data_IF_636763863303
#
_entry.id   IF_636763863303
#
_cell.length_a   1.000
_cell.length_b   1.000
_cell.length_c   1.000
_cell.angle_alpha   90.00
_cell.angle_beta   90.00
_cell.angle_gamma   90.00
#
_symmetry.space_group_name_H-M   'P 1'
#
loop_
_entity.id
_entity.type
_entity.pdbx_description
1 polymer ?
#
# COMPACT_ATOMS: atom_id res chain seq x y z
N UNK A 1 -5.76 -5.55 32.78
CA UNK A 1 -5.01 -4.83 31.45
C UNK A 1 -4.88 -3.83 31.75
N UNK A 2 -3.58 -2.54 31.38
CA UNK A 2 -3.47 -1.72 31.13
C UNK A 2 -4.35 -0.95 30.16
N UNK A 3 -5.41 0.35 30.56
CA UNK A 3 -6.01 0.70 29.04
C UNK A 3 -5.14 1.18 27.88
N UNK A 4 -5.25 1.12 26.94
CA UNK A 4 -4.67 1.27 25.95
C UNK A 4 -4.56 2.70 25.83
N UNK A 5 -3.96 3.87 25.75
CA UNK A 5 -3.73 4.97 25.63
C UNK A 5 -4.28 5.65 24.19
N UNK A 6 -4.74 4.69 23.25
CA UNK A 6 -5.34 5.05 21.71
C UNK A 6 -6.22 4.45 21.57
N UNK A 7 -7.61 5.32 22.38
CA UNK A 7 -8.96 5.27 22.51
C UNK A 7 -9.99 5.38 21.48
N UNK A 8 -9.52 6.78 20.69
CA UNK A 8 -10.14 6.79 19.63
C UNK A 8 -8.89 7.10 18.24
N UNK A 9 -9.63 6.37 17.24
CA UNK A 9 -8.20 6.12 15.91
C UNK A 9 -9.01 7.48 14.53
N UNK A 10 -7.85 8.27 14.25
CA UNK A 10 -8.79 8.64 12.64
C UNK A 10 -8.79 8.38 11.97
N UNK A 11 -8.75 8.02 10.68
CA UNK A 11 -8.38 7.30 9.59
C UNK A 11 -8.58 8.02 8.41
N UNK A 12 -7.75 8.70 8.01
CA UNK A 12 -7.29 9.91 6.58
C UNK A 12 -7.51 8.61 5.52
N UNK A 13 -9.33 9.01 4.91
CA UNK A 13 -8.97 8.26 3.29
C UNK A 13 -10.22 7.59 3.51
N UNK A 14 -11.23 7.78 2.57
CA UNK A 14 -12.39 7.26 2.37
C UNK A 14 -12.19 6.29 1.43
N UNK A 15 -11.57 5.93 1.16
CA UNK A 15 -11.33 4.71 -0.02
C UNK A 15 -11.37 3.27 0.48
N UNK A 16 -11.87 1.98 -0.37
CA UNK A 16 -12.00 1.01 -0.13
C UNK A 16 -11.13 0.48 1.23
N UNK A 17 -9.40 0.88 1.30
CA UNK A 17 -9.00 0.46 2.19
C UNK A 17 -9.46 0.90 3.69
N UNK A 18 -8.95 2.38 3.71
CA UNK A 18 -9.73 3.40 4.92
C UNK A 18 -10.68 3.04 5.88
N UNK A 19 -12.13 2.21 4.64
CA UNK A 19 -13.13 2.02 5.27
C UNK A 19 -12.64 0.67 6.26
N UNK A 20 -12.26 0.12 5.33
CA UNK A 20 -11.78 -1.66 5.61
C UNK A 20 -11.12 -1.35 6.91
N UNK A 21 -10.10 -0.20 7.05
CA UNK A 21 -9.74 -0.20 8.47
C UNK A 21 -9.94 0.37 9.68
N UNK A 22 -10.88 1.17 9.15
CA UNK A 22 -12.20 1.86 9.67
C UNK A 22 -12.89 0.90 10.75
N UNK A 23 -13.21 -0.47 9.96
CA UNK A 23 -14.16 -1.55 10.14
C UNK A 23 -13.02 -2.66 11.16
N UNK A 24 -12.48 -2.39 10.96
CA UNK A 24 -10.79 -3.48 11.91
C UNK A 24 -10.58 -2.45 12.93
N UNK A 25 -10.93 -1.47 13.18
CA UNK A 25 -10.11 -0.67 14.56
C UNK A 25 -11.84 -0.58 14.93
N UNK A 26 -12.89 -0.86 15.00
CA UNK A 26 -13.92 -1.24 15.65
C UNK A 26 -14.11 -2.37 15.99
N UNK A 27 -13.54 -3.05 15.58
CA UNK A 27 -13.32 -4.97 15.94
C UNK A 27 -12.59 -4.64 16.71
N UNK A 28 -11.37 -4.08 17.08
CA UNK A 28 -10.47 -3.98 18.12
C UNK A 28 -11.03 -3.79 19.56
N UNK A 29 -11.73 -3.16 19.38
CA UNK A 29 -12.83 -2.21 20.80
C UNK A 29 -12.64 -0.99 20.47
N UNK A 30 -11.83 0.02 19.52
CA UNK A 30 -12.07 1.25 19.27
C UNK A 30 -12.72 2.16 18.92
N UNK A 31 -12.45 3.58 19.05
CA UNK A 31 -13.28 4.34 18.11
C UNK A 31 -12.96 4.52 17.09
N UNK A 32 -13.68 4.31 15.73
CA UNK A 32 -12.85 5.01 14.63
C UNK A 32 -13.95 6.08 13.93
N UNK A 33 -12.90 7.25 13.54
CA UNK A 33 -13.76 8.38 12.37
C UNK A 33 -13.17 8.30 11.41
N UNK A 34 -13.54 8.10 10.12
CA UNK A 34 -13.17 8.19 8.63
C UNK A 34 -13.60 9.37 8.46
N UNK A 35 -12.19 10.01 7.73
CA UNK A 35 -12.01 11.23 7.29
C UNK A 35 -12.16 10.96 5.99
N UNK A 36 -13.41 11.71 4.88
CA UNK A 36 -13.04 11.43 3.62
C UNK A 36 -13.34 12.99 2.52
N UNK A 37 -12.50 13.27 2.13
CA UNK A 37 -12.70 14.47 1.07
C UNK A 37 -13.64 14.64 -0.02
N UNK A 38 -14.50 13.53 -0.02
CA UNK A 38 -15.91 13.83 -0.93
C UNK A 38 -17.10 13.31 -0.04
N UNK A 39 -17.69 14.97 -0.45
CA UNK A 39 -19.19 14.75 0.52
C UNK A 39 -19.77 13.90 0.04
N UNK A 40 -19.58 13.19 -0.96
CA UNK A 40 -20.45 12.06 -1.42
C UNK A 40 -20.72 10.68 -0.17
N UNK A 41 -19.09 10.18 -0.45
CA UNK A 41 -18.63 9.40 0.20
C UNK A 41 -19.26 9.27 1.87
N UNK A 42 -18.88 10.33 2.79
CA UNK A 42 -19.50 11.10 4.15
C UNK A 42 -20.88 10.82 3.81
N UNK A 43 -21.87 11.45 3.04
CA UNK A 43 -23.03 10.84 3.38
C UNK A 43 -23.51 9.50 2.93
N UNK A 44 -23.00 9.27 2.19
CA UNK A 44 -23.55 7.35 2.21
C UNK A 44 -22.57 6.83 3.56
N UNK A 45 -21.92 6.68 3.80
CA UNK A 45 -20.99 6.17 5.22
C UNK A 45 -21.80 6.49 6.35
N UNK A 46 -22.23 7.89 6.33
CA UNK A 46 -23.46 7.95 7.76
C UNK A 46 -24.94 7.79 7.30
N UNK A 47 -25.35 7.71 6.34
CA UNK A 47 -27.11 8.23 5.93
C UNK A 47 -26.79 6.70 5.70
N UNK A 48 -26.35 6.06 4.29
CA UNK A 48 -27.04 4.51 3.83
C UNK A 48 -25.83 3.57 4.28
N UNK A 49 -25.29 3.71 5.35
CA UNK A 49 -24.33 2.75 6.15
C UNK A 49 -23.44 1.61 5.02
N UNK A 50 -22.80 2.60 4.02
CA UNK A 50 -22.53 1.95 2.92
C UNK A 50 -21.79 2.92 2.00
N UNK A 51 -20.22 2.19 2.00
CA UNK A 51 -19.21 3.44 1.03
C UNK A 51 -19.68 3.11 -0.51
N UNK A 52 -20.68 3.34 -1.02
CA UNK A 52 -21.00 3.29 -2.40
C UNK A 52 -20.05 3.04 -3.35
N UNK A 53 -19.58 3.74 -3.58
CA UNK A 53 -18.27 4.10 -4.04
C UNK A 53 -16.96 3.72 -4.31
N UNK A 54 -16.49 3.11 -3.00
CA UNK A 54 -15.46 2.64 -2.84
C UNK A 54 -15.74 1.15 -2.50
N UNK A 55 -16.78 0.79 -1.43
CA UNK A 55 -16.53 -0.46 -1.09
C UNK A 55 -18.36 -1.10 -1.17
N UNK A 56 -18.75 -1.40 -2.28
CA UNK A 56 -20.16 -1.16 -2.23
C UNK A 56 -20.39 -2.93 -1.61
N UNK A 57 -21.53 -3.19 -1.26
CA UNK A 57 -22.10 -4.20 -0.18
C UNK A 57 -21.75 -4.37 0.44
N UNK A 58 -20.74 -3.94 1.47
CA UNK A 58 -20.40 -4.12 2.86
C UNK A 58 -21.23 -2.70 4.09
N UNK A 59 -21.93 -3.78 4.47
CA UNK A 59 -22.74 -3.01 5.78
C UNK A 59 -21.98 -2.37 6.40
N UNK A 60 -21.94 -1.33 6.88
CA UNK A 60 -20.87 -0.04 8.37
C UNK A 60 -21.93 -0.40 9.26
N UNK A 61 -21.46 -0.35 10.22
CA UNK A 61 -22.04 -0.79 11.24
C UNK A 61 -22.31 0.89 11.93
N UNK A 62 -23.50 1.14 12.83
CA UNK A 62 -23.84 2.61 13.15
C UNK A 62 -22.74 3.34 13.93
N UNK A 63 -21.54 2.57 14.18
CA UNK A 63 -20.72 3.44 15.09
C UNK A 63 -19.41 3.72 14.75
N UNK A 64 -19.36 3.41 13.16
CA UNK A 64 -18.90 4.16 12.32
C UNK A 64 -19.47 5.12 11.85
N UNK A 65 -18.85 6.44 12.24
CA UNK A 65 -19.05 7.70 11.81
C UNK A 65 -17.99 8.13 10.61
N UNK A 66 -18.36 9.39 9.55
CA UNK A 66 -17.24 9.73 8.50
C UNK A 66 -17.47 11.69 8.51
N UNK A 67 -16.67 12.24 8.32
CA UNK A 67 -16.22 13.23 8.61
C UNK A 67 -15.75 14.02 7.55
N UNK A 68 -16.33 15.11 7.29
CA UNK A 68 -15.16 16.04 5.87
C UNK A 68 -14.04 17.07 6.73
N UNK A 69 -14.28 16.92 8.12
CA UNK A 69 -13.45 18.15 8.78
C UNK A 69 -12.17 17.66 9.42
N UNK A 70 -10.98 18.04 8.84
CA UNK A 70 -9.58 16.93 8.88
C UNK A 70 -9.35 17.42 10.30
N UNK A 71 -9.59 18.47 11.18
CA UNK A 71 -9.37 19.13 11.85
C UNK A 71 -9.49 17.53 13.14
N UNK A 72 -11.44 17.84 12.93
CA UNK A 72 -12.16 16.59 13.98
C UNK A 72 -10.98 15.46 13.83
N UNK A 73 -11.11 14.60 12.49
CA UNK A 73 -10.38 13.69 12.64
C UNK A 73 -8.79 13.62 13.31
N UNK A 74 -8.00 14.89 13.12
CA UNK A 74 -6.25 14.79 13.74
C UNK A 74 -6.61 15.30 14.77
N UNK A 75 -7.50 15.18 15.47
CA UNK A 75 -7.57 15.28 17.31
C UNK A 75 -7.78 13.57 17.57
N UNK A 76 -8.22 12.82 16.85
CA UNK A 76 -7.61 11.46 17.50
C UNK A 76 -6.15 11.28 17.89
N UNK A 77 -6.42 9.90 19.13
CA UNK A 77 -5.09 9.60 19.78
C UNK A 77 -4.12 9.61 19.13
N UNK A 78 -4.99 8.74 17.92
CA UNK A 78 -3.86 7.69 16.81
C UNK A 78 -4.51 8.01 14.99
N UNK A 79 -3.47 8.23 14.25
CA UNK A 79 -4.15 8.27 12.90
C UNK A 79 -3.19 7.50 12.04
N UNK A 80 -4.63 6.76 11.37
CA UNK A 80 -4.28 5.85 9.97
C UNK A 80 -4.03 6.59 8.84
N UNK A 81 -2.64 6.63 7.98
CA UNK A 81 -3.02 7.69 6.81
C UNK A 81 -2.97 6.31 5.33
N UNK A 82 -4.19 6.72 5.47
CA UNK A 82 -5.08 5.62 4.01
C UNK A 82 -4.80 6.43 2.29
N UNK A 83 -4.57 7.58 2.35
CA UNK A 83 -4.45 8.44 1.27
C UNK A 83 -3.51 7.49 0.21
N UNK A 84 -4.05 7.99 -1.38
CA UNK A 84 -2.55 7.28 -2.17
C UNK A 84 -1.48 8.02 -1.79
N UNK A 85 -0.19 7.46 -2.57
CA UNK A 85 1.11 7.32 -1.71
C UNK A 85 1.97 9.15 -2.96
N UNK A 86 1.11 9.42 -3.82
CA UNK A 86 1.69 10.80 -4.36
C UNK A 86 0.41 11.93 -3.69
N UNK A 87 -0.53 11.63 -2.44
CA UNK A 87 -1.23 12.82 -2.14
C UNK A 87 -1.14 13.02 -0.60
N UNK A 88 0.00 12.02 -0.33
CA UNK A 88 0.44 11.57 1.39
C UNK A 88 1.20 12.93 1.81
N UNK A 89 2.10 13.24 1.28
CA UNK A 89 2.59 14.67 1.69
C UNK A 89 1.84 15.85 1.77
N UNK A 90 0.30 16.14 1.04
CA UNK A 90 -0.06 17.49 0.77
C UNK A 90 -1.21 16.88 2.17
N UNK A 91 -1.40 15.88 2.47
CA UNK A 91 -2.63 14.73 3.59
C UNK A 91 -1.69 15.40 4.88
N UNK A 92 -0.20 15.18 4.97
CA UNK A 92 0.63 15.09 6.30
C UNK A 92 0.69 16.33 6.32
N UNK A 93 0.69 17.85 5.09
CA UNK A 93 1.21 19.07 5.16
C UNK A 93 -0.51 19.65 5.89
N UNK A 94 -1.70 19.12 5.41
CA UNK A 94 -2.84 19.81 6.11
C UNK A 94 -3.51 19.37 7.27
N UNK A 95 -2.38 17.98 7.60
CA UNK A 95 -2.86 17.38 9.23
C UNK A 95 -2.33 18.22 10.00
N UNK A 96 -1.01 19.15 9.76
CA UNK A 96 0.75 19.37 10.63
C UNK A 96 -0.05 20.50 11.40
N UNK A 97 -0.98 21.17 11.11
CA UNK A 97 -1.68 22.52 12.57
C UNK A 97 -2.94 21.65 13.18
N UNK A 98 -3.13 20.51 13.13
CA UNK A 98 -4.11 19.96 13.59
C UNK A 98 -4.15 18.94 15.00
N UNK A 99 -2.67 18.55 14.18
CA UNK A 99 -1.74 17.27 15.14
C UNK A 99 -1.87 17.76 16.51
N UNK A 100 -2.12 17.10 17.40
CA UNK A 100 -1.31 17.21 19.14
C UNK A 100 0.06 16.83 18.95
N UNK A 101 0.43 17.29 19.82
CA UNK A 101 2.34 17.03 20.50
C UNK A 101 2.28 15.16 20.40
N UNK A 102 3.17 14.35 19.57
CA UNK A 102 3.08 13.08 19.96
C UNK A 102 1.90 12.06 19.58
N UNK A 103 0.88 12.61 18.71
CA UNK A 103 0.18 11.98 18.28
C UNK A 103 0.83 10.96 17.09
N UNK A 104 0.97 9.52 17.42
CA UNK A 104 1.32 8.75 16.04
C UNK A 104 0.79 8.63 14.90
N UNK A 105 1.07 8.58 13.37
CA UNK A 105 0.59 8.62 12.36
C UNK A 105 1.09 7.31 11.88
N UNK A 106 0.17 6.34 11.52
CA UNK A 106 0.93 4.95 10.98
C UNK A 106 0.29 4.98 9.36
N UNK A 107 1.18 4.87 8.61
CA UNK A 107 1.23 5.08 7.17
C UNK A 107 0.88 3.74 6.92
N UNK A 108 -0.50 3.92 6.08
CA UNK A 108 -1.21 2.84 5.42
C UNK A 108 -0.77 2.34 3.65
N UNK A 109 -0.16 3.72 3.15
CA UNK A 109 0.11 4.12 1.68
C UNK A 109 1.39 2.94 1.26
N UNK A 110 0.78 2.43 0.47
CA UNK A 110 2.25 1.67 -0.41
C UNK A 110 2.48 1.98 -1.67
N UNK A 111 3.60 3.32 -1.88
CA UNK A 111 4.09 3.67 -3.09
C UNK A 111 5.53 4.37 -2.84
N UNK A 112 6.14 5.01 -3.43
CA UNK A 112 7.30 5.97 -3.78
C UNK A 112 6.61 7.31 -4.23
N UNK A 113 7.26 8.03 -4.04
CA UNK A 113 6.96 9.77 -4.14
C UNK A 113 7.18 9.77 -5.35
N UNK A 114 6.80 10.16 -6.59
CA UNK A 114 7.18 10.30 -7.52
C UNK A 114 8.55 11.41 -8.15
N UNK A 115 7.98 12.60 -7.41
CA UNK A 115 9.13 13.33 -7.99
C UNK A 115 10.47 13.41 -7.27
N UNK A 116 10.25 13.22 -6.05
CA UNK A 116 11.69 13.05 -4.92
C UNK A 116 12.09 12.07 -4.87
N UNK A 117 11.58 10.88 -4.92
CA UNK A 117 11.58 9.32 -4.81
C UNK A 117 11.85 9.04 -3.21
N UNK A 118 11.17 9.74 -2.52
CA UNK A 118 11.19 9.47 -1.11
C UNK A 118 10.19 8.27 -0.65
N UNK A 119 11.15 7.52 0.64
CA UNK A 119 9.94 6.89 0.45
C UNK A 119 8.59 7.36 1.10
N UNK A 120 7.32 7.02 1.94
CA UNK A 120 6.27 7.51 2.52
C UNK A 120 6.46 8.12 3.69
N UNK A 121 7.32 7.27 4.81
CA UNK A 121 8.04 8.04 5.71
C UNK A 121 8.72 9.16 5.92
N UNK A 122 9.38 9.32 4.59
CA UNK A 122 10.21 10.16 4.37
C UNK A 122 9.17 11.40 3.91
N UNK A 123 8.56 11.33 3.47
CA UNK A 123 7.83 12.17 2.32
C UNK A 123 6.94 12.63 3.74
N UNK A 124 6.42 11.95 4.53
CA UNK A 124 5.51 12.24 5.92
C UNK A 124 6.43 13.18 6.74
N UNK A 125 7.68 12.65 6.97
CA UNK A 125 8.49 13.46 8.19
C UNK A 125 9.01 14.55 7.58
N UNK A 126 8.75 14.56 6.09
CA UNK A 126 9.11 16.43 5.57
C UNK A 126 7.87 17.21 5.54
N UNK A 127 6.53 16.68 5.90
CA UNK A 127 5.58 17.45 5.92
C UNK A 127 4.88 17.95 7.46
N UNK A 128 5.48 16.73 8.51
CA UNK A 128 4.51 16.88 9.65
C UNK A 128 5.91 17.57 10.49
N UNK A 129 5.49 18.12 11.85
CA UNK A 129 5.72 18.97 12.93
C UNK A 129 6.90 17.81 13.34
N UNK A 130 8.34 18.57 13.82
CA UNK A 130 9.38 17.99 14.00
C UNK A 130 9.02 16.58 15.08
N UNK A 131 9.86 15.48 15.03
CA UNK A 131 9.42 14.61 16.07
C UNK A 131 8.26 13.76 16.11
N UNK A 132 7.00 14.30 15.16
CA UNK A 132 5.86 13.46 15.12
C UNK A 132 6.12 11.53 15.14
N UNK A 133 5.54 11.17 15.88
CA UNK A 133 5.97 9.32 15.68
C UNK A 133 5.56 9.07 14.50
N UNK A 134 5.87 7.90 13.67
CA UNK A 134 5.71 6.84 12.64
C UNK A 134 5.94 5.83 12.62
N UNK A 135 5.11 5.13 12.41
CA UNK A 135 5.01 3.81 11.90
C UNK A 135 4.31 3.45 10.24
N UNK A 136 4.73 2.14 10.08
CA UNK A 136 4.17 2.03 8.62
C UNK A 136 3.08 0.74 8.75
N UNK A 137 2.09 0.15 8.20
CA UNK A 137 1.30 -0.53 8.33
C UNK A 137 1.09 -1.54 6.44
N UNK A 138 1.54 -2.41 6.52
CA UNK A 138 2.06 -3.11 5.21
C UNK A 138 1.88 -4.63 5.47
N UNK A 139 1.35 -5.38 4.39
CA UNK A 139 1.19 -6.82 4.30
C UNK A 139 -0.17 -7.23 3.47
N UNK A 140 -0.54 -8.32 3.16
CA UNK A 140 -1.19 -8.97 2.52
C UNK A 140 -2.61 -8.69 3.05
N UNK A 141 -3.40 -8.05 2.15
CA UNK A 141 -4.36 -7.24 2.33
C UNK A 141 -5.37 -6.89 1.24
N UNK A 142 -6.75 -7.82 0.64
CA UNK A 142 -7.66 -7.01 0.08
C UNK A 142 -8.70 -6.43 1.28
N UNK A 143 -8.98 -5.16 0.59
CA UNK A 143 -9.66 -4.08 1.40
C UNK A 143 -11.14 -4.61 1.85
N UNK A 144 -11.85 -6.07 0.75
CA UNK A 144 -12.93 -6.34 0.70
C UNK A 144 -12.99 -7.85 1.92
N UNK A 145 -11.81 -8.36 2.02
CA UNK A 145 -12.09 -9.24 2.95
C UNK A 145 -11.65 -8.98 4.35
N UNK A 146 -11.05 -8.19 4.34
CA UNK A 146 -10.85 -7.10 5.88
C UNK A 146 -12.20 -6.36 6.35
N UNK A 147 -12.54 -6.06 5.31
CA UNK A 147 -14.19 -4.89 5.81
C UNK A 147 -15.26 -6.36 6.00
N UNK A 148 -15.02 -7.31 5.61
CA UNK A 148 -15.77 -8.51 6.09
C UNK A 148 -15.76 -9.21 7.11
N UNK A 149 -14.31 -9.11 7.80
CA UNK A 149 -13.75 -9.22 8.65
C UNK A 149 -12.80 -11.24 8.61
N UNK A 150 -12.96 -11.33 7.56
CA UNK A 150 -11.44 -13.05 7.28
C UNK A 150 -10.38 -12.31 7.86
N UNK A 151 -10.16 -13.11 8.18
CA UNK A 151 -8.63 -13.90 8.84
C UNK A 151 -7.45 -13.00 7.95
N UNK A 152 -6.75 -12.00 8.75
CA UNK A 152 -5.76 -11.20 8.00
C UNK A 152 -4.28 -10.46 8.96
N UNK A 153 -2.92 -10.85 8.63
CA UNK A 153 -2.30 -10.11 9.05
C UNK A 153 -1.03 -9.27 8.23
N UNK A 154 -0.67 -8.93 9.22
CA UNK A 154 0.32 -7.63 8.79
C UNK A 154 1.26 -7.07 9.51
N UNK A 155 2.25 -6.11 8.77
CA UNK A 155 3.31 -5.89 9.35
C UNK A 155 2.83 -4.56 9.88
N UNK A 156 3.21 -4.38 11.02
CA UNK A 156 3.56 -3.03 11.82
C UNK A 156 4.60 -2.56 11.45
N UNK A 157 5.85 -2.02 11.63
CA UNK A 157 7.18 -1.50 11.36
C UNK A 157 7.13 -0.44 11.89
N UNK A 158 7.87 -0.30 13.14
CA UNK A 158 7.99 1.04 13.90
C UNK A 158 9.70 1.28 14.40
N UNK A 159 10.04 1.88 14.27
CA UNK A 159 11.01 2.64 14.81
C UNK A 159 11.35 2.45 16.38
N UNK A 160 9.98 2.78 17.03
CA UNK A 160 10.13 2.67 18.61
C UNK A 160 9.62 1.36 18.84
N UNK A 161 9.91 0.28 19.31
CA UNK A 161 9.31 -0.93 19.44
C UNK A 161 8.15 -0.38 21.22
N UNK A 162 8.55 0.57 22.14
CA UNK A 162 7.32 0.77 22.95
C UNK A 162 6.07 1.38 21.95
N UNK A 163 6.60 2.24 21.02
CA UNK A 163 4.83 2.36 20.53
C UNK A 163 4.25 1.91 19.68
N UNK A 164 6.04 0.77 18.92
CA UNK A 164 4.97 -0.27 17.82
C UNK A 164 3.97 -1.47 19.00
N UNK A 165 4.29 -2.08 20.01
CA UNK A 165 3.98 -2.91 20.78
C UNK A 165 2.82 -2.18 21.22
N UNK A 166 2.47 -0.62 21.22
CA UNK A 166 0.58 -0.14 22.23
C UNK A 166 -0.14 -0.26 20.65
N UNK A 167 0.47 0.56 19.61
CA UNK A 167 0.05 0.58 18.58
C UNK A 167 -0.58 -0.93 18.29
N UNK A 168 0.23 -2.18 18.24
CA UNK A 168 -0.16 -3.16 17.53
C UNK A 168 -1.67 -4.06 18.47
N UNK A 169 -1.06 -3.73 20.12
CA UNK A 169 -2.82 -3.84 20.97
C UNK A 169 -3.58 -2.86 20.49
N UNK A 170 -3.27 -2.11 19.93
CA UNK A 170 -4.70 -0.81 20.02
C UNK A 170 -5.26 -1.43 18.54
N UNK A 171 -4.65 -2.01 17.56
CA UNK A 171 -4.88 -1.69 15.99
C UNK A 171 -5.59 -3.85 15.77
N UNK A 172 -5.16 -4.64 16.58
CA UNK A 172 -4.98 -6.15 16.90
C UNK A 172 -6.54 -6.76 17.42
N UNK A 173 -7.08 -7.57 16.35
CA UNK A 173 -8.13 -8.11 16.83
C UNK A 173 -7.90 -9.64 16.45
N UNK A 174 -8.86 -10.81 16.90
CA UNK A 174 -8.92 -11.78 15.92
C UNK A 174 -9.01 -12.31 14.83
N UNK A 175 -9.25 -11.28 13.98
CA UNK A 175 -9.35 -11.48 12.63
C UNK A 175 -8.41 -10.29 11.81
N UNK A 176 -7.87 -9.65 12.78
CA UNK A 176 -6.85 -8.29 11.99
C UNK A 176 -6.02 -8.53 13.06
N UNK A 177 -4.49 -9.40 12.67
CA UNK A 177 -3.12 -9.56 13.45
C UNK A 177 -1.90 -8.81 12.98
N UNK A 178 -1.63 -7.38 13.59
CA UNK A 178 -0.18 -6.63 13.27
C UNK A 178 0.97 -8.15 13.82
N UNK A 179 1.82 -7.71 13.26
CA UNK A 179 3.35 -8.38 13.41
C UNK A 179 4.33 -7.03 13.55
N UNK A 180 4.84 -6.98 14.88
CA UNK A 180 5.66 -5.93 15.07
C UNK A 180 6.93 -6.29 14.61
N UNK A 181 7.22 -5.06 13.81
CA UNK A 181 8.78 -5.31 13.35
C UNK A 181 9.68 -3.57 13.41
N UNK A 182 10.88 -3.76 13.41
CA UNK A 182 11.41 -3.13 13.90
C UNK A 182 12.38 -1.82 12.29
N UNK A 183 11.94 -2.65 11.10
CA UNK A 183 12.05 -2.78 9.91
C UNK A 183 11.18 -1.90 8.68
N UNK A 184 11.50 -0.73 9.20
CA UNK A 184 10.48 0.36 8.76
C UNK A 184 10.72 0.51 6.82
N UNK A 185 11.61 0.49 6.70
CA UNK A 185 12.35 0.62 5.11
C UNK A 185 11.83 -0.84 4.19
N UNK A 186 12.19 -1.78 4.99
CA UNK A 186 12.01 -3.30 4.24
C UNK A 186 10.91 -3.59 3.69
N UNK A 187 9.57 -2.88 5.20
CA UNK A 187 8.12 -2.72 5.33
C UNK A 187 7.79 -1.69 4.17
N UNK A 188 8.26 -0.75 3.97
CA UNK A 188 7.72 0.20 2.76
C UNK A 188 8.24 -0.32 1.69
N UNK A 189 9.14 -0.59 1.03
CA UNK A 189 9.94 -1.16 -0.35
C UNK A 189 9.33 -2.62 -0.63
N UNK A 190 9.02 -3.53 -0.05
CA UNK A 190 8.26 -4.75 -0.66
C UNK A 190 6.57 -4.34 -0.75
N UNK A 191 5.90 -3.33 0.20
CA UNK A 191 4.63 -2.88 -0.45
C UNK A 191 4.12 -2.20 -1.66
N UNK A 192 5.91 -1.33 -1.73
CA UNK A 192 5.44 -0.65 -3.03
C UNK A 192 5.62 -1.36 -4.27
N UNK A 193 6.67 -1.75 -4.51
CA UNK A 193 7.21 -2.37 -5.95
C UNK A 193 6.53 -3.88 -5.85
N UNK A 194 5.83 -4.50 -5.03
CA UNK A 194 4.68 -5.37 -5.50
C UNK A 194 3.64 -5.02 -6.21
N UNK A 195 3.21 -4.15 -6.31
CA UNK A 195 2.49 -3.28 -7.23
C UNK A 195 2.80 -2.88 -8.51
N UNK A 196 3.97 -2.93 -8.70
CA UNK A 196 4.77 -2.77 -9.83
C UNK A 196 4.94 -3.94 -10.97
N UNK A 197 5.39 -5.67 -9.45
CA UNK A 197 5.54 -6.64 -10.25
C UNK A 197 4.01 -7.13 -10.53
N UNK A 198 2.65 -6.81 -9.99
CA UNK A 198 1.81 -7.83 -10.01
C UNK A 198 1.18 -7.11 -11.71
N UNK A 199 1.57 -5.34 -12.32
CA UNK A 199 1.74 -5.50 -13.47
C UNK A 199 2.18 -6.48 -14.38
N UNK A 200 3.27 -6.11 -13.81
CA UNK A 200 3.97 -7.39 -14.94
C UNK A 200 3.61 -9.24 -14.95
N UNK A 201 2.63 -9.23 -13.87
CA UNK A 201 2.15 -10.94 -13.53
C UNK A 201 0.87 -10.58 -13.91
N UNK A 202 0.03 -9.56 -14.44
CA UNK A 202 -1.31 -9.20 -15.17
C UNK A 202 -1.07 -9.28 -16.20
N UNK A 203 -0.13 -9.02 -16.91
CA UNK A 203 0.57 -9.17 -18.21
C UNK A 203 0.31 -10.78 -18.77
N UNK A 204 1.12 -11.31 -17.77
CA UNK A 204 1.57 -12.62 -17.74
C UNK A 204 0.08 -13.62 -17.83
N UNK A 205 -0.58 -13.28 -17.34
CA UNK A 205 -2.17 -13.81 -17.44
C UNK A 205 -2.97 -12.95 -18.79
N UNK A 206 -2.89 -12.17 -18.80
CA UNK A 206 -3.37 -11.60 -20.19
C UNK A 206 -2.87 -12.34 -21.58
N UNK A 207 -1.46 -12.25 -22.07
CA UNK A 207 -1.04 -12.66 -22.77
C UNK A 207 -0.89 -14.30 -22.75
N UNK A 208 -1.73 -15.09 -21.62
CA UNK A 208 -1.34 -16.69 -21.31
C UNK A 208 -0.35 -17.37 -21.44
N UNK A 209 0.87 -16.80 -20.89
CA UNK A 209 2.09 -17.04 -20.61
C UNK A 209 2.27 -18.23 -19.65
N UNK A 210 1.27 -18.73 -18.77
CA UNK A 210 1.19 -19.70 -18.03
C UNK A 210 1.60 -19.58 -16.90
N UNK A 211 1.21 -20.38 -15.87
CA UNK A 211 1.79 -20.59 -14.17
C UNK A 211 3.64 -20.43 -13.54
N UNK A 212 4.02 -21.21 -14.47
CA UNK A 212 5.46 -21.39 -14.78
C UNK A 212 6.27 -19.80 -14.76
N UNK A 213 5.67 -18.92 -15.98
CA UNK A 213 6.34 -17.57 -16.24
C UNK A 213 5.48 -16.90 -14.91
N UNK A 214 4.40 -16.78 -14.59
CA UNK A 214 4.23 -16.17 -13.29
C UNK A 214 4.99 -16.47 -12.19
N UNK A 215 5.25 -17.68 -11.42
CA UNK A 215 5.76 -18.00 -10.57
C UNK A 215 7.67 -17.28 -10.54
N UNK A 216 7.93 -17.86 -11.97
CA UNK A 216 9.23 -17.11 -12.16
C UNK A 216 9.59 -15.47 -11.81
N UNK A 217 8.13 -14.96 -12.47
CA UNK A 217 8.43 -13.27 -12.37
C UNK A 217 8.23 -12.82 -10.90
N UNK A 218 7.25 -13.82 -10.05
CA UNK A 218 7.35 -13.24 -8.39
C UNK A 218 8.43 -13.43 -7.70
N UNK A 219 9.00 -14.79 -8.05
CA UNK A 219 10.82 -14.94 -7.50
C UNK A 219 11.88 -14.26 -7.88
N UNK A 220 11.81 -13.52 -9.23
CA UNK A 220 12.84 -12.99 -9.75
C UNK A 220 12.57 -11.37 -9.37
N UNK A 221 11.26 -10.96 -9.30
CA UNK A 221 10.85 -9.95 -8.81
C UNK A 221 11.20 -9.62 -7.18
N UNK A 222 10.91 -11.11 -6.08
CA UNK A 222 11.70 -10.72 -4.91
C UNK A 222 12.96 -10.13 -4.40
N UNK A 223 13.46 -11.16 -5.63
CA UNK A 223 14.99 -10.91 -5.95
C UNK A 223 15.74 -9.30 -6.31
N UNK A 224 14.97 -8.72 -6.74
CA UNK A 224 14.78 -7.35 -7.19
C UNK A 224 14.52 -6.39 -5.60
N UNK A 225 13.03 -6.95 -5.04
CA UNK A 225 13.04 -5.63 -3.97
C UNK A 225 13.57 -5.71 -2.73
N UNK A 226 14.23 -6.86 -3.15
CA UNK A 226 15.65 -7.13 -1.54
C UNK A 226 16.49 -6.60 -2.04
N UNK A 227 16.91 -6.54 -2.90
CA UNK A 227 18.52 -6.07 -3.54
C UNK A 227 17.88 -4.54 -3.20
N UNK A 228 16.94 -3.52 -3.99
CA UNK A 228 16.67 -2.06 -3.41
C UNK A 228 16.44 -2.52 -1.86
N UNK A 229 15.49 -2.93 -1.37
CA UNK A 229 15.77 -2.78 0.22
C UNK A 229 16.83 -3.21 1.26
N UNK A 230 17.82 -3.77 0.78
CA UNK A 230 19.16 -3.70 1.24
C UNK A 230 20.08 -2.52 1.14
N UNK A 231 19.84 -1.62 -0.36
CA UNK A 231 20.30 -0.96 -0.70
C UNK A 231 20.25 0.41 0.22
N UNK A 232 18.58 0.06 0.61
CA UNK A 232 18.27 1.28 1.51
C UNK A 232 18.30 1.47 3.10
N UNK A 233 18.87 -0.21 3.60
CA UNK A 233 19.11 0.15 4.62
C UNK A 233 17.73 -1.65 5.52
N UNK A 234 17.20 -1.48 4.55
CA UNK A 234 16.07 -2.82 4.90
C UNK A 234 16.85 -4.08 4.94
N UNK A 235 16.06 -4.87 5.22
CA UNK A 235 16.82 -6.44 5.98
C UNK A 235 15.72 -7.52 4.72
N UNK A 236 16.40 -8.67 4.44
CA UNK A 236 15.88 -9.46 3.40
C UNK A 236 14.62 -10.43 4.25
N UNK A 237 14.93 -10.56 5.82
CA UNK A 237 14.07 -11.31 6.67
C UNK A 237 12.72 -10.39 6.29
N UNK A 238 13.12 -9.35 6.26
CA UNK A 238 11.16 -8.36 6.33
C UNK A 238 10.77 -8.74 4.74
N UNK A 239 11.41 -9.03 4.06
CA UNK A 239 11.50 -9.17 2.48
C UNK A 239 10.59 -10.41 2.26
N UNK A 240 11.15 -11.28 3.10
CA UNK A 240 10.64 -12.97 3.19
C UNK A 240 8.82 -13.10 3.95
N UNK A 241 8.65 -12.43 4.99
CA UNK A 241 7.49 -11.98 5.82
C UNK A 241 6.56 -11.33 5.18
N UNK A 242 5.41 -10.70 6.05
CA UNK A 242 4.10 -10.62 5.50
C UNK A 242 4.15 -9.29 4.66
N UNK A 243 5.29 -8.13 4.59
CA UNK A 243 4.85 -7.35 3.85
C UNK A 243 6.04 -7.39 2.41
N UNK A 244 6.45 -8.11 2.62
CA UNK A 244 7.60 -8.61 1.24
C UNK A 244 6.47 -9.79 0.88
N UNK A 245 7.28 -11.13 0.94
CA UNK A 245 6.88 -12.80 0.12
C UNK A 245 5.13 -12.51 0.23
N UNK A 246 4.56 -12.69 1.58
CA UNK A 246 3.00 -12.90 1.69
C UNK A 246 1.83 -11.56 0.58
N UNK A 247 2.75 -10.35 0.53
CA UNK A 247 1.64 -9.25 0.35
C UNK A 247 1.98 -9.35 -1.26
N UNK A 248 3.43 -9.82 -2.30
CA UNK A 248 4.02 -9.78 -3.51
C UNK A 248 3.03 -11.14 -3.84
N UNK A 249 3.03 -12.29 -3.45
CA UNK A 249 2.04 -13.52 -3.54
C UNK A 249 0.92 -13.14 -4.00
N UNK A 250 0.19 -12.72 -3.20
CA UNK A 250 -1.43 -12.00 -2.74
C UNK A 250 -1.75 -11.38 -3.85
N UNK A 251 -0.67 -10.09 -4.46
CA UNK A 251 -1.04 -9.30 -4.99
C UNK A 251 -1.05 -9.80 -6.57
N UNK A 252 -0.07 -10.53 -6.72
CA UNK A 252 0.44 -11.26 -8.06
C UNK A 252 -0.51 -12.26 -8.03
N UNK A 253 -1.22 -13.15 -7.59
CA UNK A 253 -2.12 -13.96 -8.01
C UNK A 253 -3.48 -13.95 -8.02
N UNK A 254 -3.95 -12.93 -7.93
CA UNK A 254 -5.59 -12.17 -8.00
C UNK A 254 -5.58 -11.66 -8.88
N UNK A 255 -7.02 -11.26 -9.94
CA UNK A 255 -7.29 -10.52 -10.61
C UNK A 255 -8.12 -9.64 -9.37
N UNK A 256 -8.24 -9.73 -8.54
CA UNK A 256 -8.77 -8.54 -7.75
C UNK A 256 -7.67 -7.43 -7.61
N UNK A 257 -6.46 -7.90 -7.20
CA UNK A 257 -5.26 -6.84 -7.65
C UNK A 257 -5.57 -5.89 -8.87
N UNK A 258 -5.59 -4.62 -8.20
CA UNK A 258 -6.22 -3.60 -9.67
C UNK A 258 -5.11 -3.07 -9.95
N UNK A 259 -3.61 -3.47 -9.52
CA UNK A 259 -2.43 -3.95 -10.77
C UNK A 259 -2.24 -4.93 -11.46
N UNK A 260 -2.38 -6.04 -10.79
CA UNK A 260 -2.68 -7.12 -12.10
C UNK A 260 -3.93 -6.78 -13.11
N UNK A 261 -4.66 -6.92 -12.33
CA UNK A 261 -5.76 -6.62 -13.29
C UNK A 261 -6.12 -5.11 -14.80
N UNK A 262 -4.96 -4.55 -14.07
CA UNK A 262 -4.28 -3.81 -15.23
C UNK A 262 -3.24 -4.10 -16.21
N UNK A 263 -2.53 -5.00 -15.30
CA UNK A 263 -1.83 -5.84 -16.34
C UNK A 263 -1.99 -6.84 -17.15
N UNK A 264 -3.20 -7.76 -16.59
CA UNK A 264 -3.56 -8.48 -17.77
C UNK A 264 -4.57 -7.79 -18.99
N UNK A 265 -5.42 -6.70 -18.79
CA UNK A 265 -6.14 -5.83 -19.99
C UNK A 265 -5.11 -5.33 -20.53
N UNK A 266 -3.75 -5.03 -20.38
CA UNK A 266 -2.66 -4.67 -21.21
C UNK A 266 -1.93 -5.93 -21.96
N UNK A 267 -2.09 -6.72 -20.86
CA UNK A 267 -1.72 -8.17 -22.12
C UNK A 267 -2.61 -9.08 -23.16
N UNK A 268 -3.54 -8.76 -23.26
CA UNK A 268 -4.95 -8.79 -23.71
C UNK A 268 -5.24 -7.42 -24.94
N UNK A 269 -4.24 -6.69 -24.95
CA UNK A 269 -3.64 -6.02 -26.00
C UNK A 269 -4.38 -4.38 -25.55
N UNK A 270 -5.21 -4.39 -24.79
CA UNK A 270 -5.85 -2.90 -24.41
C UNK A 270 -4.76 -1.84 -24.29
N UNK A 271 -4.61 -0.75 -24.51
CA UNK A 271 -4.29 0.58 -24.49
C UNK A 271 -4.26 0.83 -23.19
N UNK A 272 -3.46 1.45 -22.00
CA UNK A 272 -3.04 1.95 -21.00
C UNK A 272 -4.55 3.03 -20.86
N UNK A 273 -4.43 4.13 -21.76
CA UNK A 273 -5.48 4.99 -21.71
C UNK A 273 -6.84 4.18 -21.72
N UNK A 274 -7.38 3.37 -22.86
CA UNK A 274 -8.10 3.14 -22.56
C UNK A 274 -8.78 2.30 -20.71
N UNK A 275 -8.20 1.23 -20.35
CA UNK A 275 -8.21 1.12 -19.03
C UNK A 275 -7.93 1.97 -17.96
N UNK A 276 -7.61 2.79 -18.19
CA UNK A 276 -7.66 4.09 -16.74
C UNK A 276 -8.88 4.62 -16.93
N UNK A 277 -9.30 4.88 -18.51
CA UNK A 277 -10.79 5.75 -18.73
C UNK A 277 -12.00 4.83 -17.93
N UNK A 278 -12.05 3.93 -17.77
CA UNK A 278 -13.24 2.91 -17.03
C UNK A 278 -12.96 2.70 -15.96
N UNK A 279 -11.54 3.01 -14.94
CA UNK A 279 -11.44 2.74 -13.73
C UNK A 279 -11.68 4.25 -12.69
N UNK A 280 -12.20 4.10 -11.65
CA UNK A 280 -12.68 5.66 -10.59
C UNK A 280 -11.72 5.04 -9.86
N UNK A 281 -10.39 4.67 -10.00
CA UNK A 281 -9.29 4.62 -8.94
C UNK A 281 -8.49 4.05 -9.58
N UNK A 282 -7.13 4.89 -9.37
CA UNK A 282 -5.90 4.74 -9.86
C UNK A 282 -5.30 3.34 -9.26
N UNK A 283 -4.41 2.61 -10.38
CA UNK A 283 -3.66 1.65 -10.09
C UNK A 283 -2.16 2.29 -9.51
N UNK A 284 -1.71 2.22 -7.91
CA UNK A 284 -0.26 2.95 -7.70
C UNK A 284 0.47 1.92 -8.46
N UNK A 285 0.82 1.03 -8.99
CA UNK A 285 1.59 0.97 -9.60
C UNK A 285 1.92 1.69 -10.87
N UNK A 286 1.71 2.00 -11.53
CA UNK A 286 1.58 3.31 -12.23
C UNK A 286 2.63 4.13 -12.12
N UNK A 287 2.48 4.89 -11.46
CA UNK A 287 3.44 6.39 -10.73
C UNK A 287 4.86 5.45 -9.70
N UNK A 288 4.49 4.44 -9.16
CA UNK A 288 5.30 3.60 -8.55
C UNK A 288 6.45 2.96 -9.23
N UNK A 289 5.88 2.41 -10.90
CA UNK A 289 7.20 1.99 -11.89
C UNK A 289 8.09 3.31 -11.92
N UNK A 290 7.88 4.20 -12.43
CA UNK A 290 8.64 5.05 -12.88
C UNK A 290 9.35 5.93 -11.60
N UNK A 291 9.06 6.01 -10.10
CA UNK A 291 9.17 5.95 -8.71
C UNK A 291 10.39 5.06 -8.38
N UNK A 292 10.27 3.70 -8.54
CA UNK A 292 10.73 2.45 -8.14
C UNK A 292 12.55 2.52 -9.23
N UNK A 293 12.08 2.93 -10.26
CA UNK A 293 13.28 3.03 -11.57
C UNK A 293 13.98 4.41 -10.94
N UNK A 294 13.60 4.99 -10.90
CA UNK A 294 14.31 6.53 -10.24
C UNK A 294 15.22 6.34 -9.17
N UNK A 295 14.23 5.76 -8.39
CA UNK A 295 15.45 5.07 -6.61
C UNK A 295 16.27 4.35 -6.97
N UNK A 296 16.07 3.01 -7.97
CA UNK A 296 17.07 2.38 -8.04
C UNK A 296 18.07 2.63 -8.97
N UNK A 297 17.99 3.53 -9.58
CA UNK A 297 19.04 4.32 -10.62
C UNK A 297 20.24 5.20 -9.14
N UNK A 298 19.41 5.84 -8.53
CA UNK A 298 20.27 6.74 -7.47
C UNK A 298 20.84 5.95 -6.79
N UNK A 299 20.45 4.51 -6.40
CA UNK A 299 21.19 3.45 -5.90
C UNK A 299 22.06 2.47 -6.52
N UNK A 300 22.30 2.58 -7.97
CA UNK A 300 22.89 1.84 -8.50
C UNK A 300 22.41 0.29 -8.62
N UNK A 301 20.81 0.16 -8.14
CA UNK A 301 20.10 -1.43 -8.28
C UNK A 301 19.72 -1.37 -9.77
N UNK A 302 19.96 -2.75 -10.20
CA UNK A 302 19.61 -3.43 -10.92
C UNK A 302 18.48 -4.07 -10.87
N UNK A 303 16.95 -3.71 -11.31
CA UNK A 303 16.13 -3.73 -11.35
C UNK A 303 15.17 -4.23 -12.90
N UNK A 304 15.32 -5.10 -13.22
CA UNK A 304 15.07 -5.05 -15.14
C UNK A 304 13.59 -5.04 -15.35
N UNK A 305 13.09 -6.19 -13.79
CA UNK A 305 11.67 -6.25 -14.34
C UNK A 305 10.59 -5.33 -13.89
N UNK A 306 11.01 -4.11 -13.05
CA UNK A 306 10.47 -2.99 -12.55
C UNK A 306 10.70 -1.93 -13.91
N UNK A 307 11.95 -2.00 -14.24
CA UNK A 307 12.54 -1.19 -15.37
C UNK A 307 11.70 -1.45 -17.36
N UNK A 308 11.21 -3.17 -17.33
CA UNK A 308 10.46 -3.29 -18.25
C UNK A 308 8.85 -2.84 -18.29
N UNK A 309 8.40 -2.66 -16.69
CA UNK A 309 6.72 -2.47 -16.61
C UNK A 309 6.78 -1.01 -16.93
N UNK A 310 8.34 -0.24 -16.50
CA UNK A 310 7.73 1.53 -16.37
C UNK A 310 8.43 1.84 -18.07
N UNK A 311 8.90 1.10 -19.05
CA UNK A 311 9.22 1.45 -20.17
C UNK A 311 7.38 1.12 -20.76
N UNK A 312 6.91 0.03 -20.94
CA UNK A 312 5.79 -0.12 -20.81
C UNK A 312 4.33 0.87 -20.33
N UNK A 313 4.96 1.01 -19.44
CA UNK A 313 3.70 2.39 -19.01
C UNK A 313 3.64 3.72 -19.10
N UNK A 314 4.94 4.34 -19.13
CA UNK A 314 5.33 5.54 -19.19
C UNK A 314 6.30 6.04 -20.16
N UNK A 315 6.51 5.01 -21.38
CA UNK A 315 7.59 5.25 -22.06
C UNK A 315 7.37 4.71 -23.55
N UNK A 316 5.81 4.22 -23.57
CA UNK A 316 5.31 3.66 -24.62
C UNK A 316 6.12 2.17 -25.58
N UNK A 317 6.71 1.81 -24.73
CA UNK A 317 7.94 0.63 -25.05
C UNK A 317 6.60 -0.71 -25.85
N UNK A 318 7.04 -1.19 -26.60
CA UNK A 318 5.99 -2.26 -27.39
C UNK A 318 6.10 -3.37 -26.14
N UNK A 319 5.12 -3.73 -25.85
CA UNK A 319 4.72 -4.85 -24.88
C UNK A 319 5.46 -6.25 -25.28
N UNK A 320 5.70 -7.04 -26.56
CA UNK A 320 6.13 -7.85 -26.60
C UNK A 320 7.63 -7.81 -27.36
N UNK A 321 8.12 -6.88 -27.94
CA UNK A 321 9.65 -6.51 -27.80
C UNK A 321 10.08 -6.49 -26.26
N UNK A 322 9.20 -5.86 -25.24
CA UNK A 322 10.01 -5.37 -24.22
C UNK A 322 9.79 -7.09 -23.17
N UNK A 323 9.21 -7.80 -23.22
CA UNK A 323 8.72 -9.31 -23.26
C UNK A 323 10.39 -10.29 -23.61
N UNK A 324 10.36 -9.94 -25.22
CA UNK A 324 11.43 -10.95 -25.80
C UNK A 324 13.05 -10.27 -25.06
N UNK A 325 13.31 -8.89 -24.56
CA UNK A 325 14.16 -7.82 -24.55
C UNK A 325 14.26 -8.69 -22.71
N UNK A 326 13.51 -9.48 -21.96
CA UNK A 326 13.68 -9.82 -20.68
C UNK A 326 14.38 -11.02 -21.06
N UNK A 327 13.31 -11.91 -21.72
CA UNK A 327 13.67 -13.30 -21.96
C UNK A 327 15.44 -13.61 -23.19
N UNK A 328 15.45 -12.45 -23.62
CA UNK A 328 17.31 -12.48 -24.12
C UNK A 328 18.16 -12.25 -22.93
N UNK A 329 18.02 -11.71 -21.65
CA UNK A 329 18.70 -11.77 -21.35
C UNK A 329 19.89 -12.58 -20.57
N UNK A 330 21.13 -12.56 -20.53
CA UNK A 330 22.32 -13.15 -20.35
C UNK A 330 22.06 -14.60 -18.70
N UNK A 331 22.08 -15.62 -19.16
CA UNK A 331 21.89 -16.88 -18.09
C UNK A 331 23.01 -15.98 -16.43
N UNK A 332 22.50 -16.09 -15.77
CA UNK A 332 22.94 -15.47 -14.18
C UNK A 332 23.11 -16.58 -13.53
N UNK A 333 23.63 -16.81 -12.49
CA UNK A 333 23.58 -17.68 -11.28
C UNK A 333 22.32 -16.81 -10.58
N UNK A 334 21.28 -18.52 -9.71
CA UNK A 334 20.60 -17.90 -8.67
C UNK A 334 20.99 -17.36 -7.45
N UNK A 335 20.57 -16.49 -6.78
CA UNK A 335 21.13 -15.61 -5.92
C UNK A 335 22.17 -14.38 -5.83
N UNK A 336 22.43 -14.12 -7.45
CA UNK A 336 23.29 -12.99 -7.57
C UNK A 336 22.92 -12.30 -8.10
#
# INVERSE_FOLDING_TARGET
MAATDFRRIGVIGGGAWGTALALATLRAGREALLWAREPAVVGSVNAARENRDYLPGVTLPAELRATGDLAEAAACDAILLVTPAQHLRSACAGLAGHLRPGTPLIICAKGIELDSHALMSEAAAAALPAGTPLAVLSGPTFAAEVARGLPTAVTLACADAALGARLVEALGSRTFRPYLSDDVVGSQIGGAVKNVLAIACGVVEGRKLGDNARAALITRGLAEITRLALALGGRPETLMGLSGLGDLTLTCSSLQSRNMSLGAALGEGRTLAEVLAERRSVAEGVYTAAAVVGLAGKKGVDMPLCAAVDAILNHGAGLDATIDGLLSRPFREEGR
#
